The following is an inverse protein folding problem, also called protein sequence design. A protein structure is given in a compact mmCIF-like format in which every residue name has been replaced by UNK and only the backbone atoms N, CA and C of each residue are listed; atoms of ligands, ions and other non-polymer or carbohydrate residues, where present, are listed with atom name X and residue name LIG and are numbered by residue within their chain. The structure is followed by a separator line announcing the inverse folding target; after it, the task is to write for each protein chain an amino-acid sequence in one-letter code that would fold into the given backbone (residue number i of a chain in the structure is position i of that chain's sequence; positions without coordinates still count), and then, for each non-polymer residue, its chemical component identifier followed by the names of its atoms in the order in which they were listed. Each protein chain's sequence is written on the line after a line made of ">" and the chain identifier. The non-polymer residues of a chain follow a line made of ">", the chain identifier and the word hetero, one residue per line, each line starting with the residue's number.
data_IF_523083789356
#
_entry.id   IF_523083789356
#
_cell.length_a   1.000
_cell.length_b   1.000
_cell.length_c   1.000
_cell.angle_alpha   90.00
_cell.angle_beta   90.00
_cell.angle_gamma   90.00
#
_symmetry.space_group_name_H-M   'P 1'
#
loop_
_entity.id
_entity.type
_entity.pdbx_description
1 polymer ?
#
# COMPACT_ATOMS: atom_id res chain seq x y z
N UNK A 1 9.86 -16.80 -3.55
CA UNK A 1 9.12 -16.72 -4.82
C UNK A 1 10.27 -15.91 -5.77
N UNK A 2 10.52 -16.53 -6.69
CA UNK A 2 11.50 -16.23 -7.68
C UNK A 2 10.85 -15.34 -8.79
N UNK A 3 10.81 -14.23 -8.02
CA UNK A 3 10.11 -13.33 -9.05
C UNK A 3 10.68 -12.73 -10.50
N UNK A 4 10.40 -12.32 -10.83
CA UNK A 4 11.24 -11.38 -12.45
C UNK A 4 12.12 -10.74 -12.09
N UNK A 5 13.70 -11.43 -12.30
CA UNK A 5 14.64 -10.47 -12.48
C UNK A 5 14.55 -9.43 -13.71
N UNK A 6 14.60 -8.13 -13.04
CA UNK A 6 14.46 -7.35 -14.11
C UNK A 6 16.20 -6.87 -15.01
N UNK A 7 16.61 -7.25 -14.19
CA UNK A 7 18.25 -7.06 -14.82
C UNK A 7 18.90 -8.23 -16.20
N UNK A 8 18.23 -9.32 -15.26
CA UNK A 8 18.29 -10.72 -16.00
C UNK A 8 17.19 -10.61 -17.34
N UNK A 9 16.30 -10.36 -16.98
CA UNK A 9 15.00 -10.16 -18.18
C UNK A 9 16.23 -8.56 -19.95
N UNK A 10 16.44 -8.14 -18.97
CA UNK A 10 17.22 -6.82 -19.89
C UNK A 10 18.44 -7.74 -20.59
N UNK A 11 18.83 -8.11 -19.75
CA UNK A 11 20.23 -8.22 -20.27
C UNK A 11 20.85 -9.12 -21.70
N UNK A 12 19.30 -9.61 -22.37
CA UNK A 12 19.19 -10.02 -23.22
C UNK A 12 18.97 -9.42 -24.28
N UNK A 13 18.06 -8.99 -24.36
CA UNK A 13 17.22 -7.58 -25.35
C UNK A 13 18.87 -6.60 -25.69
N UNK A 14 18.46 -6.89 -27.40
CA UNK A 14 18.91 -5.87 -28.15
C UNK A 14 19.01 -4.36 -28.26
N UNK A 15 19.78 -4.08 -29.08
CA UNK A 15 19.35 -2.43 -29.07
C UNK A 15 19.75 -1.83 -27.65
N UNK A 16 19.57 -1.66 -26.55
CA UNK A 16 19.76 -0.72 -25.40
C UNK A 16 21.33 -0.47 -25.48
N UNK A 17 21.56 1.01 -25.57
CA UNK A 17 22.12 1.61 -25.80
C UNK A 17 23.55 1.22 -23.92
N UNK A 18 22.67 1.98 -23.47
CA UNK A 18 23.10 1.65 -21.68
C UNK A 18 21.97 0.98 -20.76
N UNK A 19 22.72 0.07 -20.36
CA UNK A 19 22.05 -0.72 -19.16
C UNK A 19 22.42 -0.82 -17.83
N UNK A 20 21.82 -0.56 -16.79
CA UNK A 20 22.02 -1.00 -15.27
C UNK A 20 21.05 -1.28 -14.24
N UNK A 21 21.50 -1.37 -13.36
CA UNK A 21 20.19 -1.91 -11.94
C UNK A 21 20.97 -3.25 -11.24
N UNK A 22 19.60 -3.69 -10.62
CA UNK A 22 19.54 -5.02 -9.73
C UNK A 22 18.03 -5.45 -10.13
N UNK A 23 17.70 -7.02 -9.60
CA UNK A 23 17.13 -7.60 -9.84
C UNK A 23 15.57 -7.17 -9.89
N UNK A 24 15.30 -6.24 -8.76
CA UNK A 24 13.95 -5.25 -8.86
C UNK A 24 13.89 -4.09 -9.35
N UNK A 25 15.42 -3.71 -9.81
CA UNK A 25 14.73 -2.30 -10.65
C UNK A 25 16.04 -2.22 -11.60
N UNK A 26 15.40 -1.88 -13.15
CA UNK A 26 16.82 -1.52 -13.68
C UNK A 26 16.43 -0.41 -14.75
N UNK A 27 17.32 0.41 -14.77
CA UNK A 27 17.84 2.04 -15.87
C UNK A 27 17.97 1.53 -17.36
N UNK A 28 17.45 1.80 -18.47
CA UNK A 28 17.85 1.23 -19.91
C UNK A 28 17.36 2.74 -20.56
N UNK A 29 18.67 2.60 -21.32
CA UNK A 29 18.92 3.92 -22.73
C UNK A 29 18.88 3.24 -24.15
N UNK A 30 17.85 3.45 -24.55
CA UNK A 30 17.77 3.47 -26.01
C UNK A 30 17.45 4.44 -27.36
N UNK A 31 18.27 4.48 -28.48
CA UNK A 31 17.86 4.90 -29.69
C UNK A 31 16.68 5.80 -29.79
N UNK A 32 16.25 6.61 -29.90
CA UNK A 32 15.14 6.58 -30.51
C UNK A 32 14.26 6.01 -31.16
N UNK A 33 14.93 5.77 -32.80
CA UNK A 33 14.72 5.25 -34.04
C UNK A 33 14.17 3.60 -33.13
N UNK A 34 15.17 3.18 -32.24
CA UNK A 34 15.23 1.59 -31.94
C UNK A 34 13.70 1.57 -30.96
N UNK A 35 13.25 2.38 -30.82
CA UNK A 35 12.34 2.42 -29.20
C UNK A 35 11.14 1.45 -30.08
N UNK A 36 10.23 1.15 -30.98
CA UNK A 36 9.56 0.66 -31.71
C UNK A 36 10.12 -1.05 -31.88
N UNK A 37 10.93 -1.42 -32.01
CA UNK A 37 11.78 -2.53 -32.21
C UNK A 37 12.05 -3.07 -30.84
N UNK A 38 12.18 -2.40 -29.65
CA UNK A 38 12.76 -2.66 -28.31
C UNK A 38 10.99 -3.45 -27.80
N UNK A 39 10.23 -1.92 -28.04
CA UNK A 39 9.06 -2.93 -27.50
C UNK A 39 8.43 -4.00 -28.00
N UNK A 40 8.68 -4.17 -28.93
CA UNK A 40 8.05 -5.34 -29.73
C UNK A 40 9.03 -6.92 -29.01
N UNK A 41 10.50 -6.51 -29.22
CA UNK A 41 11.09 -7.46 -28.41
C UNK A 41 10.88 -7.86 -26.85
N UNK A 42 10.43 -6.77 -26.10
CA UNK A 42 9.90 -6.82 -24.35
C UNK A 42 9.00 -7.57 -24.47
N UNK A 43 7.83 -7.44 -25.43
CA UNK A 43 6.67 -7.79 -25.69
C UNK A 43 6.80 -9.17 -26.00
N UNK A 44 7.69 -9.54 -26.96
CA UNK A 44 7.29 -11.10 -27.54
C UNK A 44 8.16 -12.16 -26.00
N UNK A 45 9.19 -11.61 -25.76
CA UNK A 45 9.56 -12.35 -24.42
C UNK A 45 8.67 -12.33 -23.66
N UNK A 46 7.96 -11.15 -22.73
CA UNK A 46 7.09 -11.27 -21.83
C UNK A 46 6.30 -12.68 -22.13
N UNK A 47 5.43 -12.60 -22.97
CA UNK A 47 4.32 -13.68 -23.58
C UNK A 47 5.46 -15.31 -23.55
N UNK A 48 6.56 -15.05 -23.53
CA UNK A 48 7.10 -16.16 -23.44
C UNK A 48 7.30 -16.63 -22.49
N UNK A 49 7.32 -15.58 -21.50
CA UNK A 49 7.54 -16.14 -19.57
C UNK A 49 6.39 -17.03 -19.00
N UNK A 50 6.18 -17.93 -18.14
CA UNK A 50 5.21 -18.29 -17.85
C UNK A 50 5.40 -17.36 -16.10
N UNK A 51 4.50 -16.33 -16.13
CA UNK A 51 4.79 -15.52 -14.70
C UNK A 51 3.46 -16.52 -13.83
N UNK A 52 4.23 -17.53 -12.89
CA UNK A 52 2.97 -17.62 -11.68
C UNK A 52 3.80 -16.22 -10.48
N UNK A 53 2.23 -15.70 -11.02
CA UNK A 53 1.87 -14.62 -9.54
C UNK A 53 1.16 -15.33 -8.38
N UNK A 54 2.17 -15.39 -7.49
CA UNK A 54 1.69 -15.96 -6.42
C UNK A 54 1.42 -14.34 -5.48
N UNK A 55 0.35 -13.82 -5.98
CA UNK A 55 -0.08 -12.49 -5.05
C UNK A 55 -0.33 -13.33 -3.55
N UNK A 56 1.24 -12.61 -2.87
CA UNK A 56 0.97 -13.00 -1.17
C UNK A 56 -0.32 -12.77 -0.73
N UNK A 57 -1.03 -13.66 0.18
CA UNK A 57 -2.29 -13.42 1.07
C UNK A 57 -1.58 -12.45 2.13
N UNK A 58 -2.20 -10.96 2.13
CA UNK A 58 -2.10 -9.89 2.84
C UNK A 58 -2.41 -10.03 4.12
N UNK A 59 -1.54 -10.89 5.07
CA UNK A 59 -2.34 -10.97 5.87
C UNK A 59 -2.52 -9.56 7.11
N UNK A 60 -3.88 -9.71 7.67
CA UNK A 60 -3.86 -8.14 8.08
C UNK A 60 -4.22 -9.10 9.89
N UNK A 61 -3.42 -8.08 10.89
CA UNK A 61 -3.71 -8.47 11.96
C UNK A 61 -4.88 -7.63 12.61
N UNK A 62 -6.17 -8.65 13.04
CA UNK A 62 -7.55 -8.24 13.35
C UNK A 62 -7.16 -7.76 15.02
N UNK A 63 -8.00 -6.39 14.93
CA UNK A 63 -7.80 -5.80 16.42
C UNK A 63 -9.30 -5.43 16.67
N UNK A 64 -9.65 -4.75 17.68
CA UNK A 64 -10.96 -4.52 17.99
C UNK A 64 -10.51 -2.70 17.75
N UNK A 65 -12.02 -1.60 17.31
CA UNK A 65 -11.69 -0.48 17.38
C UNK A 65 -11.73 0.18 19.09
N UNK A 66 -11.92 -0.60 20.23
CA UNK A 66 -11.58 -0.32 21.19
C UNK A 66 -10.17 0.12 21.56
N UNK A 67 -8.95 -1.02 20.66
CA UNK A 67 -7.52 -1.04 21.07
C UNK A 67 -6.88 -0.20 19.73
N UNK A 68 -7.53 0.50 18.82
CA UNK A 68 -6.84 1.67 18.39
C UNK A 68 -6.67 3.23 19.32
N UNK A 69 -6.39 3.05 20.08
CA UNK A 69 -5.85 4.23 21.26
C UNK A 69 -4.55 4.56 21.12
N UNK A 70 -4.41 6.22 21.52
CA UNK A 70 -3.03 6.66 21.25
C UNK A 70 -1.68 6.45 21.59
N UNK A 71 -2.10 5.83 22.63
CA UNK A 71 -0.87 4.80 23.49
C UNK A 71 -0.39 3.65 22.72
N UNK A 72 -1.32 2.97 21.98
CA UNK A 72 -0.71 1.48 21.56
C UNK A 72 -0.51 2.30 20.26
N UNK A 73 -0.82 3.39 19.19
CA UNK A 73 -0.60 3.37 18.39
C UNK A 73 1.09 4.24 18.32
N UNK A 74 1.36 4.71 19.87
CA UNK A 74 2.90 5.49 19.89
C UNK A 74 4.08 4.17 20.64
N UNK A 75 2.85 3.06 21.01
CA UNK A 75 3.76 1.90 20.99
C UNK A 75 4.45 1.17 19.76
N UNK A 76 3.32 1.10 18.75
CA UNK A 76 3.40 0.63 17.59
C UNK A 76 4.39 1.49 16.69
N UNK A 77 4.32 2.66 16.87
CA UNK A 77 5.44 3.41 15.83
C UNK A 77 6.69 3.49 16.51
N UNK A 78 6.98 3.23 18.20
CA UNK A 78 8.06 2.84 18.87
C UNK A 78 9.25 1.56 18.55
N UNK A 79 8.60 1.02 17.46
CA UNK A 79 9.12 -0.18 17.02
C UNK A 79 9.64 -0.04 15.58
N UNK A 80 9.62 1.31 15.13
CA UNK A 80 10.29 1.56 13.94
C UNK A 80 11.58 1.45 14.07
N UNK A 81 12.70 1.83 13.21
CA UNK A 81 11.93 1.01 11.86
C UNK A 81 11.94 -0.77 11.87
N UNK A 82 10.89 -0.87 11.52
CA UNK A 82 10.14 -2.50 11.53
C UNK A 82 10.94 -3.10 10.33
N UNK A 83 11.42 -4.73 10.80
CA UNK A 83 11.60 -5.43 9.59
C UNK A 83 10.86 -5.93 8.31
N UNK A 84 11.91 -6.07 7.38
CA UNK A 84 11.43 -5.89 6.33
C UNK A 84 10.03 -6.71 5.89
N UNK A 85 9.91 -7.76 6.86
CA UNK A 85 8.80 -8.69 6.51
C UNK A 85 7.48 -8.13 7.16
N UNK A 86 7.84 -7.14 8.08
CA UNK A 86 6.66 -6.70 8.66
C UNK A 86 6.56 -4.83 8.48
N UNK A 87 7.42 -4.24 7.24
CA UNK A 87 6.77 -2.77 6.55
C UNK A 87 5.35 -3.17 6.25
N UNK A 88 4.94 -3.87 5.95
CA UNK A 88 3.80 -3.99 5.34
C UNK A 88 3.07 -4.05 5.77
N UNK A 89 2.73 -4.56 7.25
CA UNK A 89 2.25 -5.03 8.17
C UNK A 89 0.64 -4.43 7.61
N UNK A 90 -0.87 -4.88 7.85
CA UNK A 90 -2.20 -4.23 7.53
C UNK A 90 -2.99 -4.44 8.79
N UNK A 91 -3.95 -3.63 9.80
CA UNK A 91 -4.80 -4.18 10.51
C UNK A 91 -5.91 -3.96 9.64
N UNK A 92 -7.08 -4.90 10.55
CA UNK A 92 -8.02 -5.06 10.38
C UNK A 92 -8.67 -5.10 11.63
N UNK A 93 -9.44 -3.78 11.71
CA UNK A 93 -10.17 -2.92 12.73
C UNK A 93 -11.31 -3.30 12.89
N UNK A 94 -12.23 -4.13 13.70
CA UNK A 94 -13.55 -4.81 13.91
C UNK A 94 -14.10 -3.85 14.73
N UNK A 95 -15.54 -3.83 15.02
CA UNK A 95 -16.56 -3.10 16.05
C UNK A 95 -16.63 -2.20 15.82
N UNK A 96 -16.65 -1.21 14.63
CA UNK A 96 -16.40 0.27 13.92
C UNK A 96 -17.55 0.90 15.20
N UNK A 97 -17.36 1.85 15.71
CA UNK A 97 -18.17 2.99 16.91
C UNK A 97 -19.26 3.48 15.55
N UNK A 98 -20.01 4.57 15.74
CA UNK A 98 -20.62 5.29 14.66
C UNK A 98 -19.55 6.44 14.57
N UNK A 99 -19.66 6.62 13.08
CA UNK A 99 -18.83 7.58 12.01
C UNK A 99 -19.38 8.91 11.48
N UNK A 100 -18.46 9.75 11.71
CA UNK A 100 -18.75 11.06 10.77
C UNK A 100 -17.88 11.13 9.78
N UNK A 101 -18.51 11.76 8.39
CA UNK A 101 -17.95 11.65 7.26
C UNK A 101 -17.76 12.81 6.56
N UNK A 102 -16.60 13.80 6.33
CA UNK A 102 -15.94 14.23 5.52
C UNK A 102 -15.64 14.13 4.31
N UNK A 103 -15.81 14.30 3.01
CA UNK A 103 -15.80 14.59 2.24
C UNK A 103 -14.98 15.93 1.69
N UNK A 104 -13.16 15.32 1.00
CA UNK A 104 -12.94 16.08 0.25
C UNK A 104 -12.44 15.50 -1.27
N UNK A 105 -11.78 16.62 -2.31
CA UNK A 105 -11.86 16.07 -3.89
C UNK A 105 -11.02 14.54 -3.48
N UNK A 106 -9.82 14.37 -2.55
CA UNK A 106 -9.11 13.90 -2.74
C UNK A 106 -9.08 12.42 -1.74
N UNK A 107 -9.34 12.80 -0.73
CA UNK A 107 -10.15 11.91 0.69
C UNK A 107 -10.80 12.08 1.43
N UNK A 108 -11.46 11.17 1.31
CA UNK A 108 -12.50 10.85 2.09
C UNK A 108 -11.75 10.45 3.53
N UNK A 109 -12.69 11.17 4.82
CA UNK A 109 -12.25 10.70 6.20
C UNK A 109 -13.80 10.67 6.97
N UNK A 110 -12.99 9.79 7.65
CA UNK A 110 -13.51 9.06 8.72
C UNK A 110 -13.70 9.50 10.37
N UNK A 111 -14.28 9.92 10.93
CA UNK A 111 -14.02 10.32 12.27
C UNK A 111 -15.19 8.97 13.43
N UNK A 112 -14.46 9.00 13.54
CA UNK A 112 -14.83 7.58 14.42
C UNK A 112 -14.67 7.50 15.89
N UNK A 113 -16.08 7.55 16.48
CA UNK A 113 -16.08 8.24 17.82
C UNK A 113 -16.17 6.81 18.77
N UNK A 114 -15.21 6.12 19.48
CA UNK A 114 -14.71 5.13 20.55
C UNK A 114 -14.98 5.85 22.18
N UNK A 115 -15.26 5.16 22.88
CA UNK A 115 -15.17 5.32 24.28
C UNK A 115 -14.06 5.47 24.59
N UNK A 116 -13.26 4.81 24.50
CA UNK A 116 -11.67 4.96 24.77
C UNK A 116 -11.02 6.43 24.10
N UNK A 117 -11.40 7.30 23.42
CA UNK A 117 -11.21 8.06 22.33
C UNK A 117 -11.72 8.03 20.88
N UNK A 118 -11.79 8.76 19.96
CA UNK A 118 -11.95 8.77 18.93
C UNK A 118 -10.30 8.43 17.78
N UNK A 119 -10.55 7.93 16.50
CA UNK A 119 -9.63 8.19 15.75
C UNK A 119 -10.12 8.03 14.23
N UNK A 120 -8.96 8.58 13.51
CA UNK A 120 -9.63 9.29 12.27
C UNK A 120 -9.34 7.54 11.35
N UNK A 121 -10.25 7.55 10.04
CA UNK A 121 -10.15 6.51 8.86
C UNK A 121 -9.70 7.50 7.50
N UNK A 122 -8.70 7.10 7.02
CA UNK A 122 -8.77 8.39 5.64
C UNK A 122 -8.82 6.91 4.39
N UNK A 123 -9.51 7.17 3.45
CA UNK A 123 -9.65 6.96 2.23
C UNK A 123 -9.21 7.91 1.38
N UNK A 124 -8.01 7.18 0.45
CA UNK A 124 -7.53 8.28 -0.72
C UNK A 124 -8.31 8.27 -1.97
N UNK A 125 -8.61 8.82 -2.76
CA UNK A 125 -9.01 8.89 -4.16
C UNK A 125 -8.27 8.06 -5.24
N UNK A 126 -7.04 7.94 -5.26
CA UNK A 126 -6.42 6.83 -5.98
C UNK A 126 -6.38 5.64 -5.46
N UNK A 127 -7.29 5.31 -4.59
CA UNK A 127 -7.37 3.84 -4.04
C UNK A 127 -9.12 3.65 -3.97
N UNK A 128 -9.08 2.66 -4.53
CA UNK A 128 -10.53 2.16 -5.50
C UNK A 128 -11.40 1.14 -4.05
N UNK A 129 -11.13 1.99 -3.24
CA UNK A 129 -12.47 1.63 -1.88
C UNK A 129 -13.69 2.33 -2.04
N UNK A 130 -14.30 1.11 -1.82
CA UNK A 130 -16.06 1.54 -1.61
C UNK A 130 -16.04 2.43 0.00
N UNK A 131 -16.58 3.86 -0.24
CA UNK A 131 -16.81 4.56 0.81
C UNK A 131 -18.10 4.46 1.06
N UNK A 132 -18.22 3.28 2.25
CA UNK A 132 -19.30 2.81 3.05
C UNK A 132 -19.97 4.01 4.19
N UNK A 133 -21.20 4.34 4.47
CA UNK A 133 -21.25 5.25 5.46
C UNK A 133 -21.42 4.37 6.48
N UNK A 134 -21.56 3.06 6.90
CA UNK A 134 -21.53 2.55 8.16
C UNK A 134 -20.68 1.34 8.18
N UNK A 135 -19.66 1.57 8.05
CA UNK A 135 -18.61 -0.04 7.34
C UNK A 135 -18.68 -0.75 9.02
N UNK A 136 -18.51 -2.26 8.59
CA UNK A 136 -18.55 -2.89 9.83
C UNK A 136 -17.02 -2.84 10.06
N UNK A 137 -16.37 -3.66 9.37
CA UNK A 137 -14.84 -3.23 9.33
C UNK A 137 -14.07 -2.50 8.31
N UNK A 138 -12.56 -2.21 8.47
CA UNK A 138 -11.93 -1.33 7.77
C UNK A 138 -10.60 -2.32 8.20
N UNK A 139 -9.39 -2.21 6.82
CA UNK A 139 -8.35 -2.77 6.57
C UNK A 139 -7.49 -1.51 6.37
N UNK A 140 -6.43 -1.46 6.70
CA UNK A 140 -5.20 -0.61 6.24
C UNK A 140 -3.91 -0.04 7.61
N UNK A 141 -3.33 0.59 7.37
CA UNK A 141 -2.22 0.85 8.01
C UNK A 141 -2.38 2.09 9.01
N UNK A 142 -1.96 1.21 10.16
CA UNK A 142 -2.02 2.34 11.24
C UNK A 142 -1.14 3.39 11.39
N UNK A 143 -1.14 4.72 11.74
CA UNK A 143 -0.37 5.91 12.41
C UNK A 143 -0.72 6.75 12.82
N UNK A 144 -0.24 7.94 13.30
CA UNK A 144 -0.67 8.88 14.28
C UNK A 144 -0.53 10.26 13.22
N UNK A 145 -1.84 11.07 13.14
CA UNK A 145 -1.59 11.96 12.71
C UNK A 145 -1.42 13.16 13.93
N UNK A 146 -0.30 13.84 13.04
CA UNK A 146 0.40 15.53 14.43
C UNK A 146 0.15 16.50 13.50
N UNK A 147 -1.10 17.34 13.95
CA UNK A 147 -1.22 18.15 13.17
C UNK A 147 -2.04 19.60 13.71
N UNK A 148 -1.51 20.92 13.71
CA UNK A 148 -1.50 22.00 14.84
C UNK A 148 -2.02 21.71 16.46
N UNK A 149 -0.77 21.25 16.97
CA UNK A 149 -1.38 20.62 18.28
C UNK A 149 -2.22 19.53 18.91
N UNK A 150 -2.88 19.11 17.68
CA UNK A 150 -3.55 17.33 17.85
C UNK A 150 -2.29 16.47 17.62
N UNK A 151 -2.77 15.31 18.70
CA UNK A 151 -2.27 14.07 17.82
C UNK A 151 -3.36 13.09 18.25
N UNK A 152 -3.94 12.58 17.18
CA UNK A 152 -4.94 11.02 16.96
C UNK A 152 -4.16 10.07 15.98
N UNK A 153 -4.73 8.93 16.84
CA UNK A 153 -4.76 7.79 15.55
C UNK A 153 -5.57 7.98 14.64
N UNK A 154 -4.92 7.62 13.63
CA UNK A 154 -5.40 7.24 12.68
C UNK A 154 -5.14 5.96 11.71
N UNK A 155 -6.06 5.62 10.72
CA UNK A 155 -5.86 4.32 9.85
C UNK A 155 -6.02 4.83 8.40
N UNK A 156 -5.05 4.49 7.61
CA UNK A 156 -5.23 4.21 5.92
C UNK A 156 -5.92 3.43 5.61
N UNK A 157 -7.28 3.58 5.01
CA UNK A 157 -8.37 2.49 4.57
C UNK A 157 -7.83 1.90 3.35
N UNK A 158 -7.83 0.79 3.48
CA UNK A 158 -6.93 0.09 1.90
C UNK A 158 -8.02 -0.79 1.70
N UNK A 159 -9.01 -1.08 2.70
CA UNK A 159 -10.62 -1.86 2.66
C UNK A 159 -11.17 -1.58 3.08
N UNK A 160 -12.79 -1.62 2.80
CA UNK A 160 -13.80 -1.90 3.50
C UNK A 160 -14.70 -2.52 3.58
N UNK A 161 -15.62 -3.34 4.62
CA UNK A 161 -16.70 -4.18 4.87
C UNK A 161 -17.76 -3.73 5.49
#
# INVERSE_FOLDING_TARGET
>A
MEGLNIYDFFSDIQNIIRFGGHAMAAGITIAKDSYASFVQEVERKMVSMEFTCEIPEEKAVVIDATDLTLENCMELESLYPLPKELENIRFCVKNLPSSSIQKWSKVTKYHFNSSCGGFDGLVFASEKVPCLENPVSVTGKISINRYRNRINPQIQIEEMQ
#
